data_IF_692321249760
#
_entry.id   IF_692321249760
#
_cell.length_a   1.000
_cell.length_b   1.000
_cell.length_c   1.000
_cell.angle_alpha   90.00
_cell.angle_beta   90.00
_cell.angle_gamma   90.00
#
_symmetry.space_group_name_H-M   'P 1'
#
loop_
_entity.id
_entity.type
_entity.pdbx_description
1 polymer ?
#
# COMPACT_ATOMS: atom_id res chain seq x y z
N UNK A 1 -5.28 55.18 21.43
CA UNK A 1 -5.14 54.51 23.06
C UNK A 1 -3.84 53.38 22.92
N UNK A 2 -3.36 54.03 23.31
CA UNK A 2 -1.87 52.91 23.71
C UNK A 2 -2.30 51.93 24.52
N UNK A 3 -2.93 51.75 25.73
CA UNK A 3 -3.21 50.88 26.07
C UNK A 3 -3.82 49.49 25.51
N UNK A 4 -5.04 50.20 24.46
CA UNK A 4 -5.56 49.09 23.41
C UNK A 4 -4.65 48.52 22.68
N UNK A 5 -3.18 49.28 21.84
CA UNK A 5 -2.07 48.54 21.16
C UNK A 5 -1.40 47.76 21.59
N UNK A 6 -1.31 47.47 23.04
CA UNK A 6 -0.35 46.70 23.80
C UNK A 6 -1.16 45.72 24.26
N UNK A 7 -2.55 46.43 24.77
CA UNK A 7 -3.33 44.66 24.85
C UNK A 7 -3.51 43.80 23.66
N UNK A 8 -3.76 44.65 22.76
CA UNK A 8 -3.94 43.81 21.13
C UNK A 8 -2.54 42.93 20.68
N UNK A 9 -1.34 43.54 21.29
CA UNK A 9 -0.15 43.31 20.74
C UNK A 9 0.25 41.74 21.87
N UNK A 10 -0.52 41.90 23.40
CA UNK A 10 -0.14 40.92 24.18
C UNK A 10 -1.35 39.51 23.21
N UNK A 11 -2.37 39.51 23.08
CA UNK A 11 -3.11 38.66 22.47
C UNK A 11 -2.93 38.25 21.45
N UNK A 12 -1.92 39.04 20.09
CA UNK A 12 -1.52 38.34 19.39
C UNK A 12 -0.02 37.94 19.48
N UNK A 13 0.76 37.85 20.38
CA UNK A 13 1.92 37.28 20.77
C UNK A 13 1.39 35.94 21.22
N UNK A 14 0.47 36.20 22.42
CA UNK A 14 -0.01 34.55 22.88
C UNK A 14 -0.36 33.54 21.90
N UNK A 15 -1.59 34.28 20.63
CA UNK A 15 -1.86 33.28 19.66
C UNK A 15 -0.50 32.89 19.04
N UNK A 16 0.46 33.68 19.07
CA UNK A 16 1.92 33.07 18.31
C UNK A 16 2.16 31.94 18.81
N UNK A 17 2.56 32.20 20.05
CA UNK A 17 3.58 31.19 20.93
C UNK A 17 2.71 30.00 20.76
N UNK A 18 1.03 30.13 20.90
CA UNK A 18 0.13 28.92 20.90
C UNK A 18 0.14 28.50 19.16
N UNK A 19 0.55 29.38 18.09
CA UNK A 19 0.18 28.73 16.93
C UNK A 19 1.51 28.02 17.19
N UNK A 20 2.90 28.69 16.92
CA UNK A 20 4.07 27.66 17.27
C UNK A 20 4.15 26.37 17.97
N UNK A 21 4.11 26.37 19.48
CA UNK A 21 3.55 24.72 20.03
C UNK A 21 2.89 23.78 19.11
N UNK A 22 1.30 24.52 19.10
CA UNK A 22 0.71 23.45 17.85
C UNK A 22 1.63 22.91 16.51
N UNK A 23 2.25 23.81 15.92
CA UNK A 23 3.20 23.50 14.93
C UNK A 23 4.29 22.55 14.95
N UNK A 24 4.78 22.38 15.98
CA UNK A 24 6.11 21.96 17.23
C UNK A 24 5.29 20.29 17.19
N UNK A 25 3.96 20.43 17.84
CA UNK A 25 3.13 18.91 17.95
C UNK A 25 2.82 18.46 16.68
N UNK A 26 2.33 18.75 15.63
CA UNK A 26 2.05 18.47 14.46
C UNK A 26 3.43 17.84 13.84
N UNK A 27 4.13 18.49 14.08
CA UNK A 27 5.62 17.78 13.66
C UNK A 27 5.97 16.94 14.44
N UNK A 28 6.31 16.40 15.06
CA UNK A 28 6.32 15.39 16.30
C UNK A 28 5.35 14.77 16.23
N UNK A 29 3.97 14.59 15.76
CA UNK A 29 3.21 13.70 15.35
C UNK A 29 3.47 13.02 14.09
N UNK A 30 3.67 13.82 12.72
CA UNK A 30 4.71 13.17 11.70
C UNK A 30 5.33 12.95 11.63
N UNK A 31 6.43 12.80 12.45
CA UNK A 31 7.72 12.22 12.21
C UNK A 31 6.97 10.96 13.30
N UNK A 32 6.43 10.87 14.52
CA UNK A 32 5.75 9.60 14.72
C UNK A 32 5.22 8.24 14.05
N UNK A 33 4.29 8.87 12.94
CA UNK A 33 4.13 8.62 12.17
C UNK A 33 4.87 7.82 10.93
N UNK A 34 5.66 8.84 10.41
CA UNK A 34 6.53 8.58 9.82
C UNK A 34 7.53 6.75 9.97
N UNK A 35 8.03 6.78 11.44
CA UNK A 35 8.87 5.73 12.46
C UNK A 35 8.03 4.68 12.38
N UNK A 36 6.51 5.12 12.15
CA UNK A 36 5.72 3.90 12.31
C UNK A 36 5.57 3.10 11.22
N UNK A 37 5.38 4.02 10.00
CA UNK A 37 5.57 3.09 8.49
C UNK A 37 6.55 2.55 7.93
N UNK A 38 7.68 2.85 8.81
CA UNK A 38 8.94 2.53 8.55
C UNK A 38 9.06 0.74 8.71
N UNK A 39 8.48 1.20 9.86
CA UNK A 39 8.57 -0.04 11.11
C UNK A 39 7.81 -1.21 10.53
N UNK A 40 6.48 -1.18 10.48
CA UNK A 40 5.68 -1.35 9.68
C UNK A 40 6.08 -1.92 8.11
N UNK A 41 6.80 -1.28 7.61
CA UNK A 41 7.34 -1.87 5.91
C UNK A 41 8.61 -3.15 6.20
N UNK A 42 9.05 -2.57 7.25
CA UNK A 42 10.50 -3.33 7.54
C UNK A 42 9.51 -4.57 8.16
N UNK A 43 8.77 -4.55 8.77
CA UNK A 43 8.06 -6.14 9.41
C UNK A 43 7.33 -7.00 7.93
N UNK A 44 6.53 -6.28 7.42
CA UNK A 44 6.58 -6.63 6.15
C UNK A 44 7.27 -7.63 5.50
N UNK A 45 8.80 -6.60 4.98
CA UNK A 45 9.57 -7.19 4.44
C UNK A 45 9.82 -8.64 5.15
N UNK A 46 10.64 -8.67 5.97
CA UNK A 46 10.85 -9.49 6.88
C UNK A 46 9.79 -10.69 7.12
N UNK A 47 8.72 -10.61 7.33
CA UNK A 47 7.64 -11.84 6.72
C UNK A 47 7.65 -12.40 5.40
N UNK A 48 7.66 -11.74 4.50
CA UNK A 48 7.59 -11.89 2.68
C UNK A 48 9.08 -12.95 3.10
N UNK A 49 9.99 -12.04 3.29
CA UNK A 49 11.32 -13.27 3.51
C UNK A 49 11.46 -14.36 4.11
N UNK A 50 11.10 -14.46 5.38
CA UNK A 50 10.37 -15.22 6.20
C UNK A 50 9.86 -16.78 5.14
N UNK A 51 8.84 -16.44 4.84
CA UNK A 51 7.63 -17.04 4.42
C UNK A 51 8.79 -17.41 2.52
N UNK A 52 9.21 -16.97 2.08
CA UNK A 52 10.65 -17.59 1.00
C UNK A 52 11.31 -18.49 1.66
N UNK A 53 12.09 -18.30 2.65
CA UNK A 53 12.98 -19.11 3.41
C UNK A 53 12.00 -20.49 3.77
N UNK A 54 10.70 -20.42 4.43
CA UNK A 54 10.38 -21.67 4.50
C UNK A 54 9.93 -22.31 2.98
N UNK A 55 9.43 -21.88 1.98
CA UNK A 55 9.65 -21.92 0.59
C UNK A 55 10.84 -23.31 0.39
N UNK A 56 11.88 -22.49 0.42
CA UNK A 56 13.09 -23.07 0.18
C UNK A 56 13.72 -23.93 0.76
N UNK A 57 13.47 -23.99 1.61
CA UNK A 57 13.22 -25.20 2.56
C UNK A 57 12.75 -26.48 2.15
N UNK A 58 11.94 -26.77 1.33
CA UNK A 58 10.85 -27.61 0.55
C UNK A 58 11.24 -28.22 -0.30
N UNK A 59 12.58 -28.64 -0.74
CA UNK A 59 13.55 -29.21 -1.55
C UNK A 59 12.44 -30.18 -2.82
N UNK A 60 11.77 -29.17 -3.98
CA UNK A 60 10.55 -29.15 -4.97
C UNK A 60 11.45 -29.57 -5.82
N UNK A 61 11.37 -30.67 -6.28
CA UNK A 61 11.95 -31.24 -7.85
C UNK A 61 11.03 -30.82 -8.81
N UNK A 62 11.71 -30.20 -9.96
CA UNK A 62 10.52 -29.65 -11.14
C UNK A 62 9.67 -28.54 -10.62
N UNK A 63 9.63 -27.81 -9.86
CA UNK A 63 8.88 -26.81 -9.19
C UNK A 63 9.59 -25.53 -8.47
N UNK A 64 9.34 -24.02 -9.10
CA UNK A 64 10.08 -23.45 -8.57
C UNK A 64 8.82 -22.89 -7.79
N UNK A 65 8.63 -22.32 -6.49
CA UNK A 65 8.14 -21.29 -5.78
C UNK A 65 8.63 -20.27 -5.17
N UNK A 66 8.04 -18.51 -6.07
CA UNK A 66 8.44 -17.50 -5.00
C UNK A 66 7.72 -16.57 -4.42
N UNK A 67 8.06 -15.88 -3.56
CA UNK A 67 7.30 -15.16 -2.80
C UNK A 67 7.22 -13.49 -3.71
N UNK A 68 6.27 -13.43 -4.33
CA UNK A 68 6.01 -12.02 -4.65
C UNK A 68 5.38 -10.60 -3.70
N UNK A 69 6.32 -10.57 -3.50
CA UNK A 69 5.89 -9.31 -2.21
C UNK A 69 5.00 -8.37 -2.41
N UNK A 70 4.04 -7.96 -1.75
CA UNK A 70 2.72 -7.05 -2.52
C UNK A 70 2.27 -7.09 -3.67
N UNK A 71 2.40 -8.40 -4.31
CA UNK A 71 2.06 -9.25 -5.83
C UNK A 71 0.75 -9.35 -6.23
N UNK A 72 -0.40 -9.39 -4.84
CA UNK A 72 -1.46 -9.37 -5.40
C UNK A 72 -2.23 -8.06 -5.71
N UNK A 73 -2.14 -7.46 -6.65
CA UNK A 73 -2.36 -6.14 -7.33
C UNK A 73 -4.08 -6.26 -7.76
N UNK A 74 -4.09 -7.03 -8.38
CA UNK A 74 -5.67 -7.40 -8.61
C UNK A 74 -6.67 -7.47 -7.24
N UNK A 75 -6.33 -8.36 -6.42
CA UNK A 75 -7.03 -8.44 -4.87
C UNK A 75 -7.48 -7.37 -4.25
N UNK A 76 -6.10 -6.58 -3.97
CA UNK A 76 -5.84 -4.93 -3.63
C UNK A 76 -7.22 -4.03 -4.07
N UNK A 77 -6.61 -4.23 -5.23
CA UNK A 77 -7.28 -3.22 -6.11
C UNK A 77 -9.32 -3.40 -5.86
N UNK A 78 -9.59 -4.55 -6.17
CA UNK A 78 -11.23 -4.75 -5.82
C UNK A 78 -11.21 -4.89 -4.21
N UNK A 79 -10.39 -5.03 -3.37
CA UNK A 79 -10.67 -4.69 -2.08
C UNK A 79 -11.07 -3.16 -1.68
N UNK A 80 -9.74 -2.55 -2.33
CA UNK A 80 -10.10 -0.85 -2.24
C UNK A 80 -10.90 -0.06 -2.76
N UNK A 81 -11.75 -0.87 -3.96
CA UNK A 81 -13.07 -0.94 -4.89
C UNK A 81 -14.38 -1.06 -3.62
N UNK A 82 -14.06 -2.17 -3.05
CA UNK A 82 -15.11 -2.19 -2.07
C UNK A 82 -15.40 -1.45 -1.21
N UNK A 83 -13.95 -1.06 -0.30
CA UNK A 83 -14.37 0.10 1.11
C UNK A 83 -14.63 0.94 0.52
N UNK A 84 -14.77 1.56 -1.35
CA UNK A 84 -15.09 2.92 -1.69
C UNK A 84 -16.71 2.74 -1.94
N UNK A 85 -17.05 1.14 -1.71
CA UNK A 85 -18.75 1.04 -2.42
C UNK A 85 -18.84 1.34 -3.51
N UNK A 86 -17.77 1.04 -4.33
CA UNK A 86 -17.86 1.64 -5.97
C UNK A 86 -17.09 0.17 -6.72
N UNK A 87 -17.33 -1.27 -6.11
CA UNK A 87 -17.45 -2.38 -7.31
C UNK A 87 -17.81 -2.61 -8.48
N UNK A 88 -16.45 -2.43 -9.66
CA UNK A 88 -17.23 -2.37 -10.71
C UNK A 88 -17.30 -0.66 -11.52
N UNK A 89 -16.73 0.11 -10.38
CA UNK A 89 -16.85 1.38 -11.75
C UNK A 89 -15.09 2.10 -10.83
N UNK A 90 -15.10 2.63 -11.69
CA UNK A 90 -13.45 3.58 -11.79
C UNK A 90 -12.48 2.33 -11.82
N UNK A 91 -13.01 1.96 -12.87
CA UNK A 91 -11.42 0.47 -12.92
C UNK A 91 -10.63 1.06 -13.07
N UNK A 92 -10.32 1.77 -14.38
CA UNK A 92 -9.34 2.76 -14.91
C UNK A 92 -8.79 3.43 -13.76
N UNK A 93 -9.29 3.66 -12.98
CA UNK A 93 -8.40 4.89 -12.03
C UNK A 93 -7.57 4.23 -10.95
N UNK A 94 -8.88 2.93 -10.67
CA UNK A 94 -8.00 2.00 -8.99
C UNK A 94 -6.95 1.41 -10.09
N UNK A 95 -7.37 0.89 -11.27
CA UNK A 95 -5.96 0.29 -11.87
C UNK A 95 -4.68 1.11 -11.75
N UNK A 96 -4.77 2.38 -12.32
CA UNK A 96 -3.60 3.23 -12.41
C UNK A 96 -3.30 3.48 -10.85
N UNK A 97 -4.23 3.64 -9.68
CA UNK A 97 -3.65 3.60 -8.77
C UNK A 97 -2.88 2.35 -7.98
N UNK A 98 -3.38 1.48 -8.19
CA UNK A 98 -2.69 -0.05 -8.02
C UNK A 98 -1.33 -0.33 -8.84
N UNK A 99 -1.05 -0.10 -9.96
CA UNK A 99 -0.05 0.28 -11.22
C UNK A 99 0.98 0.72 -10.35
N UNK A 100 0.26 1.94 -9.44
CA UNK A 100 1.41 3.13 -9.23
C UNK A 100 1.99 2.46 -7.34
N UNK A 101 1.01 2.28 -7.05
CA UNK A 101 1.34 1.35 -5.58
C UNK A 101 2.43 0.23 -5.65
N UNK A 102 1.88 -0.64 -6.47
CA UNK A 102 2.54 -2.08 -6.35
C UNK A 102 3.34 -2.60 -7.61
N UNK A 103 4.10 -1.17 -8.16
CA UNK A 103 4.84 -2.15 -9.16
C UNK A 103 6.17 -2.91 -8.81
N UNK A 104 5.98 -3.70 -9.94
CA UNK A 104 6.81 -4.42 -9.57
C UNK A 104 8.57 -4.03 -9.25
N UNK A 105 8.84 -3.17 -10.01
CA UNK A 105 10.58 -2.71 -9.51
C UNK A 105 10.87 -2.25 -7.97
N UNK A 106 9.87 -1.61 -7.50
CA UNK A 106 9.55 -0.43 -6.24
C UNK A 106 8.56 -0.46 -5.40
N UNK A 107 7.91 -1.80 -5.41
CA UNK A 107 6.62 -1.57 -4.84
C UNK A 107 6.68 -1.68 -3.14
N UNK A 108 7.73 -1.88 -2.19
CA UNK A 108 7.97 -1.25 -1.29
C UNK A 108 7.88 0.39 -0.66
N UNK A 109 9.01 0.87 -1.80
CA UNK A 109 9.16 2.32 -1.80
C UNK A 109 7.61 3.16 -2.13
N UNK A 110 7.37 2.56 -3.17
CA UNK A 110 6.11 3.22 -3.99
C UNK A 110 4.59 3.02 -2.57
N UNK A 111 4.59 1.70 -2.15
CA UNK A 111 3.58 1.49 -1.08
C UNK A 111 3.92 2.47 0.44
N UNK A 112 5.29 2.73 0.53
CA UNK A 112 5.65 3.30 2.11
C UNK A 112 5.07 5.06 0.97
N UNK A 113 5.40 5.47 0.34
CA UNK A 113 4.81 6.65 -0.42
C UNK A 113 3.30 6.72 -0.63
N UNK A 114 2.42 5.61 -0.79
CA UNK A 114 1.01 5.59 -0.51
C UNK A 114 0.78 5.66 0.87
N UNK A 115 1.69 4.80 2.22
CA UNK A 115 0.63 5.21 3.46
C UNK A 115 1.70 6.81 3.76
N UNK A 116 2.38 7.50 3.31
CA UNK A 116 2.85 8.82 3.51
C UNK A 116 2.03 9.98 3.56
N UNK A 117 1.56 9.64 2.26
CA UNK A 117 -0.06 10.26 1.50
C UNK A 117 -0.85 10.26 2.11
N UNK A 118 -1.70 9.09 2.95
CA UNK A 118 -2.72 8.61 3.15
C UNK A 118 -2.40 9.39 4.74
N UNK A 119 -1.50 9.15 5.40
CA UNK A 119 -1.28 9.76 6.64
C UNK A 119 -1.26 10.91 7.03
N UNK A 120 0.43 11.74 6.30
CA UNK A 120 0.93 12.98 6.66
C UNK A 120 0.11 13.91 5.72
N UNK A 121 -0.01 13.51 4.21
CA UNK A 121 0.13 14.48 3.47
C UNK A 121 -1.34 15.43 3.34
N UNK A 122 -1.38 16.67 3.67
CA UNK A 122 -2.58 17.26 3.72
C UNK A 122 -3.24 17.38 2.70
N UNK A 123 -3.50 16.72 1.35
CA UNK A 123 -4.17 16.95 -0.05
C UNK A 123 -5.12 16.30 -0.09
N UNK A 124 -5.38 14.75 0.23
CA UNK A 124 -5.79 14.06 -0.34
C UNK A 124 -6.46 13.92 -1.89
N UNK A 125 -5.37 14.77 -2.42
CA UNK A 125 -5.84 14.62 -4.07
C UNK A 125 -4.67 13.54 -4.61
N UNK A 126 -5.90 12.94 -5.02
CA UNK A 126 -4.98 11.93 -5.69
C UNK A 126 -4.06 11.93 -7.12
N UNK A 127 -5.07 13.09 -7.85
CA UNK A 127 -3.85 12.95 -8.91
C UNK A 127 -2.68 14.05 -8.98
N UNK A 128 -2.13 14.71 -7.53
CA UNK A 128 -1.02 14.97 -7.33
C UNK A 128 -0.04 13.65 -6.81
N UNK A 129 -0.84 12.83 -6.40
CA UNK A 129 -0.10 11.72 -5.97
C UNK A 129 0.57 10.46 -7.10
N UNK A 130 -0.78 10.68 -7.90
CA UNK A 130 -0.66 9.72 -9.35
C UNK A 130 -0.45 10.17 -10.43
N UNK A 131 0.36 11.58 -10.38
CA UNK A 131 0.69 12.08 -11.25
C UNK A 131 0.24 11.92 -12.47
N UNK A 132 -0.73 12.25 -12.72
CA UNK A 132 -2.18 11.72 -13.94
C UNK A 132 -3.15 12.62 -13.60
N UNK A 133 -4.19 13.33 -14.50
CA UNK A 133 -5.69 13.29 -14.52
C UNK A 133 -6.60 12.04 -14.18
N UNK A 134 -7.52 12.37 -13.55
CA UNK A 134 -8.52 11.22 -12.76
C UNK A 134 -9.81 11.54 -13.72
N UNK A 135 -10.57 10.55 -13.49
CA UNK A 135 -12.01 10.60 -13.71
C UNK A 135 -12.49 12.07 -12.82
N UNK A 136 -13.11 13.03 -12.74
CA UNK A 136 -13.51 14.36 -11.62
C UNK A 136 -13.81 13.67 -10.41
N UNK A 137 -15.18 12.80 -11.07
CA UNK A 137 -15.98 11.88 -10.09
C UNK A 137 -15.12 11.23 -9.04
N UNK A 138 -13.95 10.50 -9.71
CA UNK A 138 -13.16 9.31 -8.94
C UNK A 138 -12.22 10.30 -7.77
N UNK A 139 -11.74 11.52 -8.65
CA UNK A 139 -10.78 12.52 -7.83
C UNK A 139 -11.78 13.20 -6.71
N UNK A 140 -12.99 13.53 -7.10
CA UNK A 140 -13.95 14.11 -5.64
C UNK A 140 -14.81 12.62 -4.35
N UNK A 141 -14.87 11.48 -5.17
CA UNK A 141 -15.17 10.81 -4.27
C UNK A 141 -13.80 9.94 -3.56
N UNK A 142 -12.54 10.46 -3.81
CA UNK A 142 -11.27 9.89 -2.88
C UNK A 142 -10.89 11.00 -1.88
N UNK A 143 -11.52 12.42 -2.00
CA UNK A 143 -11.65 13.64 -1.37
C UNK A 143 -12.92 13.28 -0.20
N UNK A 144 -13.75 13.15 -0.89
CA UNK A 144 -14.88 12.88 0.36
C UNK A 144 -14.51 11.90 1.25
N UNK A 145 -13.88 10.75 0.66
CA UNK A 145 -13.32 9.79 1.80
C UNK A 145 -12.55 9.81 2.44
N UNK A 146 -11.33 10.44 2.49
CA UNK A 146 -10.15 11.03 2.64
C UNK A 146 -10.64 11.74 3.76
N UNK A 147 -11.37 12.98 3.62
CA UNK A 147 -12.31 13.75 4.75
C UNK A 147 -13.12 13.41 5.66
N UNK A 148 -13.70 12.11 5.72
CA UNK A 148 -14.84 11.69 6.51
C UNK A 148 -14.89 10.24 7.29
N UNK A 149 -13.24 10.27 7.66
CA UNK A 149 -12.48 9.31 8.46
C UNK A 149 -12.73 7.71 8.18
N UNK A 150 -12.66 7.69 6.71
CA UNK A 150 -12.56 6.18 5.97
C UNK A 150 -11.12 6.23 5.85
N UNK A 151 -10.04 6.93 6.28
CA UNK A 151 -8.91 7.10 6.19
C UNK A 151 -8.64 5.49 6.74
N UNK A 152 -8.87 5.50 7.99
CA UNK A 152 -8.38 4.21 9.00
C UNK A 152 -9.04 2.64 8.04
N UNK A 153 -9.98 2.58 7.00
CA UNK A 153 -10.40 1.67 6.74
C UNK A 153 -9.93 1.45 5.36
N UNK A 154 -9.04 2.77 4.68
CA UNK A 154 -8.80 2.03 3.25
C UNK A 154 -7.19 1.70 4.06
N UNK A 155 -6.77 2.19 4.99
CA UNK A 155 -5.36 1.68 4.86
C UNK A 155 -5.35 0.34 5.66
N UNK A 156 -6.15 0.01 6.56
CA UNK A 156 -6.56 -1.66 6.76
C UNK A 156 -6.53 -2.60 5.50
N UNK A 157 -6.92 -1.93 4.09
CA UNK A 157 -7.03 -2.82 2.94
C UNK A 157 -5.15 -2.95 3.04
N UNK A 158 -4.66 -3.59 3.37
CA UNK A 158 -2.99 -4.32 3.07
C UNK A 158 -3.02 -5.21 1.80
N UNK A 159 -2.37 -4.64 1.17
CA UNK A 159 -1.62 -5.26 -0.01
C UNK A 159 -1.28 -7.21 0.16
N UNK A 160 -1.23 -8.13 -0.23
CA UNK A 160 -0.83 -9.45 0.30
C UNK A 160 0.30 -9.87 -0.80
N UNK A 161 1.38 -10.81 -0.13
CA UNK A 161 2.37 -11.49 -1.28
C UNK A 161 1.31 -12.33 -1.78
N UNK A 162 1.86 -12.54 -3.39
CA UNK A 162 1.51 -13.42 -3.97
C UNK A 162 2.57 -14.83 -4.29
N UNK A 163 2.14 -15.92 -4.04
CA UNK A 163 2.97 -16.90 -4.79
C UNK A 163 2.89 -17.36 -6.07
N UNK A 164 3.95 -16.82 -7.16
CA UNK A 164 4.13 -17.04 -8.52
C UNK A 164 5.13 -19.03 -8.37
N UNK A 165 4.40 -19.66 -8.71
CA UNK A 165 4.43 -21.16 -8.94
C UNK A 165 4.91 -21.53 -10.41
N UNK A 166 6.00 -21.96 -10.68
CA UNK A 166 6.23 -22.52 -12.11
C UNK A 166 7.07 -24.04 -11.60
N UNK A 167 6.46 -24.38 -13.00
CA UNK A 167 7.21 -26.05 -13.36
C UNK A 167 8.07 -25.75 -14.29
N UNK A 168 9.19 -26.56 -13.69
CA UNK A 168 9.95 -27.12 -14.55
C UNK A 168 10.52 -27.95 -15.36
N UNK A 169 10.53 -28.10 -17.11
CA UNK A 169 10.91 -29.00 -17.37
C UNK A 169 12.16 -29.05 -18.53
N UNK A 170 12.34 -30.08 -18.90
CA UNK A 170 13.07 -30.24 -20.19
C UNK A 170 13.32 -28.97 -21.29
N UNK A 171 12.15 -28.30 -21.29
CA UNK A 171 12.25 -27.46 -22.44
C UNK A 171 11.74 -25.84 -22.05
N UNK A 172 12.00 -25.85 -20.44
CA UNK A 172 12.23 -24.84 -19.48
C UNK A 172 11.35 -23.73 -18.22
N UNK A 173 11.19 -23.07 -17.89
CA UNK A 173 10.05 -22.80 -16.84
C UNK A 173 8.82 -22.13 -17.74
N UNK A 174 7.95 -23.09 -17.07
CA UNK A 174 6.26 -22.91 -17.62
C UNK A 174 5.49 -22.05 -16.34
N UNK A 175 4.68 -21.07 -16.17
CA UNK A 175 3.53 -21.05 -15.06
C UNK A 175 2.65 -21.58 -14.52
N UNK A 176 2.47 -21.72 -13.38
CA UNK A 176 1.35 -23.50 -13.59
C UNK A 176 0.41 -23.37 -13.85
N UNK A 177 -0.48 -21.71 -14.27
CA UNK A 177 -1.48 -21.55 -15.01
C UNK A 177 -1.74 -22.59 -16.05
N UNK A 178 -0.47 -22.10 -17.26
CA UNK A 178 -0.24 -22.51 -18.10
C UNK A 178 -0.16 -24.06 -18.52
N UNK A 179 0.41 -24.52 -17.48
CA UNK A 179 1.20 -26.24 -17.29
C UNK A 179 -0.49 -27.03 -17.74
N UNK A 180 -0.21 -28.17 -18.30
CA UNK A 180 -1.34 -29.18 -18.45
C UNK A 180 -2.07 -29.44 -17.28
N UNK A 181 -3.16 -30.50 -16.91
CA UNK A 181 -3.71 -30.82 -16.17
C UNK A 181 -3.29 -31.60 -15.29
N UNK A 182 -2.44 -32.40 -15.65
CA UNK A 182 -1.20 -33.37 -15.18
C UNK A 182 0.11 -32.80 -14.45
N UNK A 183 0.95 -31.89 -15.29
CA UNK A 183 1.75 -31.07 -14.85
C UNK A 183 1.18 -30.53 -13.38
N UNK A 184 -0.07 -29.82 -13.42
CA UNK A 184 -0.68 -29.10 -12.43
C UNK A 184 -0.80 -30.21 -10.93
N UNK A 185 -1.03 -31.40 -11.32
CA UNK A 185 -1.51 -32.13 -10.33
C UNK A 185 0.12 -32.78 -9.77
N UNK A 186 0.79 -32.86 -10.50
CA UNK A 186 1.72 -33.43 -9.89
C UNK A 186 2.77 -32.24 -9.11
N UNK A 187 2.53 -31.22 -9.36
CA UNK A 187 3.43 -30.61 -8.95
C UNK A 187 2.56 -30.00 -7.66
N UNK A 188 1.19 -29.84 -7.76
CA UNK A 188 0.58 -30.12 -6.07
C UNK A 188 0.73 -31.18 -5.25
N UNK A 189 1.22 -32.31 -6.26
CA UNK A 189 1.24 -33.63 -5.54
C UNK A 189 2.87 -33.29 -4.50
N UNK A 190 3.93 -33.20 -5.06
CA UNK A 190 5.12 -32.79 -5.20
C UNK A 190 5.08 -31.84 -3.84
N UNK A 191 4.26 -31.15 -4.40
CA UNK A 191 4.10 -29.79 -2.71
C UNK A 191 4.15 -30.53 -1.40
N UNK A 192 2.71 -31.33 -1.70
CA UNK A 192 2.03 -31.75 -0.59
C UNK A 192 2.98 -32.91 0.32
N UNK A 193 3.58 -33.61 -0.35
CA UNK A 193 4.61 -34.96 0.31
C UNK A 193 5.71 -34.03 0.64
N UNK A 194 6.16 -33.06 0.45
CA UNK A 194 6.94 -32.18 1.04
C UNK A 194 7.59 -31.53 2.18
N UNK A 195 5.80 -30.98 2.31
CA UNK A 195 5.34 -29.83 3.12
C UNK A 195 5.18 -30.64 3.91
#
# INVERSE_FOLDING_TARGET
DINAIQDQLQKNKKRYDDLMSLQNEQGNIEKKIEESIDNFIDKRIELSKKRQAVIDNLKLENISIKVIPLGHLARWKANLQKEFGKEGTFDNDFQNLADKVLSKDNSWEQYRAFLKFMLITDSGNIEKFLNCSTDTRFAKLWTDKYNNDTLSSMIKVLPEDKLQIKIIDENGEIDINEGSPGQKSAAILAFILNS
#
